data_IF_668616616538
#
_entry.id   IF_668616616538
#
_cell.length_a   1.000
_cell.length_b   1.000
_cell.length_c   1.000
_cell.angle_alpha   90.00
_cell.angle_beta   90.00
_cell.angle_gamma   90.00
#
_symmetry.space_group_name_H-M   'P 1'
#
loop_
_entity.id
_entity.type
_entity.pdbx_description
1 polymer ?
#
# COMPACT_ATOMS: atom_id res chain seq x y z
N UNK A 1 -33.55 -11.94 0.92
CA UNK A 1 -33.27 -11.87 2.34
C UNK A 1 -32.79 -10.00 1.97
N UNK A 2 -32.91 -9.02 3.30
CA UNK A 2 -33.08 -7.41 2.87
C UNK A 2 -32.52 -7.07 2.48
N UNK A 3 -32.70 -6.10 1.42
CA UNK A 3 -32.39 -5.14 0.78
C UNK A 3 -32.41 -3.66 1.36
N UNK A 4 -31.30 -3.63 2.25
CA UNK A 4 -31.73 -2.76 3.16
C UNK A 4 -30.97 -1.57 2.00
N UNK A 5 -31.80 0.16 2.17
CA UNK A 5 -31.82 1.45 1.98
C UNK A 5 -30.08 1.30 2.22
N UNK A 6 -29.49 1.88 1.37
CA UNK A 6 -28.19 2.71 1.61
C UNK A 6 -28.44 3.45 3.31
N UNK A 7 -27.93 2.97 3.92
CA UNK A 7 -27.34 4.07 5.66
C UNK A 7 -26.40 5.20 4.98
N UNK A 8 -27.12 5.89 4.74
CA UNK A 8 -26.20 7.53 4.33
C UNK A 8 -25.90 7.53 6.09
N UNK A 9 -24.93 7.81 6.31
CA UNK A 9 -24.36 8.57 7.42
C UNK A 9 -23.95 9.81 7.51
N UNK A 10 -24.04 10.63 8.75
CA UNK A 10 -23.88 11.77 8.54
C UNK A 10 -22.39 12.34 8.28
N UNK A 11 -21.31 11.17 9.72
CA UNK A 11 -20.14 11.34 9.83
C UNK A 11 -19.35 9.81 9.24
N UNK A 12 -18.08 9.76 8.58
CA UNK A 12 -17.43 8.17 9.33
C UNK A 12 -16.58 8.15 10.84
N UNK A 13 -16.51 7.24 10.96
CA UNK A 13 -15.98 6.44 12.00
C UNK A 13 -14.90 7.63 12.54
N UNK A 14 -14.63 8.07 14.03
CA UNK A 14 -13.31 8.76 14.07
C UNK A 14 -11.88 7.72 13.65
N UNK A 15 -10.67 8.20 14.10
CA UNK A 15 -9.74 7.61 13.90
C UNK A 15 -9.77 7.15 15.60
N UNK A 16 -9.13 6.12 16.37
CA UNK A 16 -8.72 5.74 17.35
C UNK A 16 -7.22 5.24 17.28
N UNK A 17 -6.22 5.31 18.37
CA UNK A 17 -4.51 5.45 17.84
C UNK A 17 -4.64 4.74 19.38
N UNK A 18 -4.17 3.65 19.53
CA UNK A 18 -3.16 2.98 20.78
C UNK A 18 -1.91 2.86 20.69
N UNK A 19 -0.75 2.85 21.24
CA UNK A 19 0.08 2.99 21.66
C UNK A 19 0.45 0.83 21.83
N UNK A 20 0.97 0.30 20.93
CA UNK A 20 1.63 -0.97 21.44
C UNK A 20 3.13 -1.20 22.13
N UNK A 21 3.37 -2.70 22.14
CA UNK A 21 4.78 -2.94 22.68
C UNK A 21 6.22 -1.72 22.37
N UNK A 22 6.70 -2.02 23.32
CA UNK A 22 8.14 -0.69 22.87
C UNK A 22 9.14 -2.14 23.34
N UNK A 23 9.96 -2.60 22.40
CA UNK A 23 11.36 -3.16 22.18
C UNK A 23 12.24 -2.49 22.49
N UNK A 24 13.40 -2.64 23.29
CA UNK A 24 14.49 -2.07 23.46
C UNK A 24 15.67 -2.72 22.77
N UNK A 25 16.57 -2.96 21.59
CA UNK A 25 17.40 -3.87 21.45
C UNK A 25 18.13 -3.02 20.44
N UNK A 26 19.56 -3.48 20.24
CA UNK A 26 20.95 -2.79 19.93
C UNK A 26 20.91 -1.52 19.25
N UNK A 27 20.54 -0.92 20.48
CA UNK A 27 20.51 0.82 20.24
C UNK A 27 19.24 1.25 19.21
N UNK A 28 18.51 0.06 19.30
CA UNK A 28 16.92 0.97 18.77
C UNK A 28 15.75 0.67 19.62
N UNK A 29 15.09 1.20 19.27
CA UNK A 29 13.71 1.29 19.69
C UNK A 29 12.93 1.42 19.45
N UNK A 30 12.06 0.04 19.35
CA UNK A 30 10.88 -0.31 18.03
C UNK A 30 9.49 -0.36 19.41
N UNK A 31 8.77 0.76 18.49
CA UNK A 31 7.40 0.82 18.87
C UNK A 31 5.96 0.64 17.59
N UNK A 32 5.30 -0.20 18.86
CA UNK A 32 4.26 -1.15 18.01
C UNK A 32 2.81 0.13 17.85
N UNK A 33 2.52 0.32 17.06
CA UNK A 33 1.03 1.25 16.45
C UNK A 33 -0.36 0.82 16.31
N UNK A 34 -1.02 1.12 17.14
CA UNK A 34 -2.57 0.27 16.08
C UNK A 34 -3.39 1.23 16.19
N UNK A 35 -3.94 1.49 15.04
CA UNK A 35 -4.86 2.44 14.64
C UNK A 35 -6.51 1.73 14.08
N UNK A 36 -7.47 2.20 14.27
CA UNK A 36 -8.84 1.62 14.04
C UNK A 36 -9.17 3.07 13.16
N UNK A 37 -9.04 2.83 11.75
CA UNK A 37 -9.38 4.11 10.58
C UNK A 37 -10.50 4.21 10.06
N UNK A 38 -11.58 4.60 9.23
CA UNK A 38 -12.52 4.41 8.86
C UNK A 38 -12.36 3.27 7.13
N UNK A 39 -13.12 2.56 7.25
CA UNK A 39 -13.01 1.55 6.10
C UNK A 39 -13.02 2.27 4.96
N UNK A 40 -13.90 3.48 4.55
CA UNK A 40 -14.16 3.55 3.44
C UNK A 40 -13.46 5.35 3.09
N UNK A 41 -12.71 6.04 3.71
CA UNK A 41 -12.00 7.82 3.81
C UNK A 41 -10.79 7.38 2.60
N UNK A 42 -10.26 6.54 1.79
CA UNK A 42 -9.89 6.44 0.65
C UNK A 42 -10.83 6.85 -0.24
N UNK A 43 -12.27 6.64 -0.37
CA UNK A 43 -13.04 6.89 -1.29
C UNK A 43 -13.25 8.60 -1.55
N UNK A 44 -12.95 9.27 -0.32
CA UNK A 44 -12.97 11.07 -0.08
C UNK A 44 -11.75 11.33 -1.41
N UNK A 45 -11.03 10.23 -1.72
CA UNK A 45 -9.65 10.98 -2.65
C UNK A 45 -10.26 10.38 -4.12
N UNK A 46 -10.89 9.32 -3.98
CA UNK A 46 -10.77 8.93 -5.94
C UNK A 46 -12.63 9.03 -6.04
N UNK A 47 -13.16 9.11 -5.07
CA UNK A 47 -14.75 9.11 -5.39
C UNK A 47 -15.61 10.48 -4.80
N UNK A 48 -14.89 11.39 -4.01
CA UNK A 48 -15.49 12.59 -2.83
C UNK A 48 -16.01 12.09 -1.93
N UNK A 49 -16.28 12.86 -1.28
CA UNK A 49 -17.07 12.53 0.35
C UNK A 49 -18.08 12.24 0.51
N UNK A 50 -19.44 11.94 -0.81
CA UNK A 50 -20.61 11.89 -0.48
C UNK A 50 -20.25 10.43 -1.07
N UNK A 51 -19.53 9.46 -1.93
CA UNK A 51 -18.92 8.32 -2.30
C UNK A 51 -18.95 7.27 -1.04
N UNK A 52 -17.79 8.35 -0.25
CA UNK A 52 -17.43 7.58 1.21
C UNK A 52 -18.87 7.64 2.61
N UNK A 53 -19.66 8.53 2.44
CA UNK A 53 -20.94 8.85 3.53
C UNK A 53 -21.69 7.80 3.02
N UNK A 54 -22.27 7.10 1.76
CA UNK A 54 -22.98 6.73 1.14
C UNK A 54 -22.38 5.07 0.44
N UNK A 55 -21.48 5.08 1.26
CA UNK A 55 -20.93 3.60 0.82
C UNK A 55 -21.77 2.31 1.53
N UNK A 56 -22.28 1.64 1.78
CA UNK A 56 -22.59 0.37 2.55
C UNK A 56 -21.29 0.02 3.56
N UNK A 57 -19.94 0.14 3.68
CA UNK A 57 -19.30 0.07 4.90
C UNK A 57 -19.11 1.60 5.58
N UNK A 58 -19.59 2.80 5.05
CA UNK A 58 -19.06 3.91 5.89
C UNK A 58 -19.23 3.59 7.20
N UNK A 59 -20.19 3.05 7.85
CA UNK A 59 -19.99 3.07 9.74
C UNK A 59 -19.17 1.79 10.02
N UNK A 60 -18.18 1.47 9.11
CA UNK A 60 -17.11 0.12 9.44
C UNK A 60 -15.81 1.14 9.58
N UNK A 61 -14.98 0.56 10.58
CA UNK A 61 -13.51 0.72 10.77
C UNK A 61 -12.74 -0.32 10.49
N UNK A 62 -11.44 -0.25 10.19
CA UNK A 62 -10.32 -1.49 9.79
C UNK A 62 -9.16 -0.72 10.74
N UNK A 63 -8.64 -1.97 10.90
CA UNK A 63 -7.22 -1.53 11.78
C UNK A 63 -6.47 -1.60 11.28
N UNK A 64 -5.50 -0.95 11.04
CA UNK A 64 -4.03 -0.53 10.63
C UNK A 64 -3.09 -0.48 11.67
N UNK A 65 -1.55 -1.76 11.41
CA UNK A 65 -0.64 -1.57 12.03
C UNK A 65 0.58 -0.32 11.39
N UNK A 66 1.29 0.27 12.31
CA UNK A 66 2.65 0.26 12.02
C UNK A 66 3.42 0.41 12.70
N UNK A 67 5.18 -0.19 12.40
CA UNK A 67 5.93 0.09 13.33
C UNK A 67 7.26 0.85 13.23
N UNK A 68 7.21 1.74 14.30
CA UNK A 68 8.02 3.01 14.31
C UNK A 68 9.50 1.87 14.74
N UNK A 69 10.66 2.51 13.92
CA UNK A 69 12.01 2.42 14.44
C UNK A 69 12.93 3.37 14.23
N UNK A 70 12.98 3.85 16.17
CA UNK A 70 14.39 4.75 16.24
C UNK A 70 15.68 4.40 16.81
N UNK A 71 16.72 5.04 16.09
CA UNK A 71 18.19 4.63 16.47
C UNK A 71 18.60 5.38 17.78
N UNK A 72 18.42 4.64 18.80
CA UNK A 72 18.90 5.69 20.09
C UNK A 72 20.07 5.64 20.28
N UNK A 73 21.11 5.64 19.51
CA UNK A 73 22.59 5.66 19.86
C UNK A 73 22.62 7.26 20.21
N UNK A 74 23.55 7.46 21.31
CA UNK A 74 23.62 8.80 21.95
C UNK A 74 25.14 9.09 20.64
N UNK A 75 25.36 8.23 20.10
CA UNK A 75 26.50 9.13 19.20
C UNK A 75 26.69 9.17 17.80
N UNK A 76 24.92 10.02 18.06
CA UNK A 76 24.18 10.78 16.42
C UNK A 76 24.44 11.81 17.06
N UNK A 77 24.34 12.88 16.05
CA UNK A 77 24.51 14.33 15.70
C UNK A 77 23.24 15.39 16.26
N UNK A 78 22.16 13.90 15.64
CA UNK A 78 20.76 14.75 15.54
C UNK A 78 19.72 14.13 16.65
N UNK A 79 19.85 14.69 17.37
CA UNK A 79 18.13 14.66 18.73
C UNK A 79 17.46 13.95 18.15
N UNK A 80 16.44 12.38 18.86
CA UNK A 80 15.28 11.62 17.87
C UNK A 80 14.39 12.81 17.93
N UNK A 81 13.80 13.43 18.87
CA UNK A 81 12.82 14.65 19.47
C UNK A 81 12.99 15.87 17.78
N UNK A 82 14.51 15.66 17.31
CA UNK A 82 14.68 16.60 16.07
C UNK A 82 14.14 15.77 14.13
N UNK A 83 14.65 14.49 14.31
CA UNK A 83 14.07 13.59 13.58
C UNK A 83 12.94 13.77 12.76
N UNK A 84 12.65 13.99 11.67
CA UNK A 84 11.68 14.07 10.94
C UNK A 84 10.94 12.38 10.30
N UNK A 85 9.87 12.55 11.27
CA UNK A 85 9.47 11.57 10.27
C UNK A 85 9.44 10.72 8.87
N UNK A 86 9.62 9.66 8.54
CA UNK A 86 9.47 8.70 7.11
C UNK A 86 8.92 7.82 7.08
N UNK A 87 7.82 7.58 6.70
CA UNK A 87 7.27 6.18 5.90
C UNK A 87 7.50 5.87 4.92
N UNK A 88 7.66 4.29 5.25
CA UNK A 88 8.07 3.20 3.89
C UNK A 88 6.75 2.84 3.41
N UNK A 89 7.19 2.62 1.81
CA UNK A 89 5.87 2.50 1.49
C UNK A 89 6.20 0.50 1.21
N UNK A 90 5.76 -0.45 1.39
CA UNK A 90 6.22 -1.82 0.84
C UNK A 90 5.55 -2.59 -0.70
N UNK A 91 6.83 -2.73 -1.41
CA UNK A 91 6.31 -3.14 -2.51
C UNK A 91 6.11 -4.59 -3.18
N UNK A 92 5.52 -4.91 -3.96
CA UNK A 92 4.80 -6.13 -4.04
C UNK A 92 3.76 -6.39 -3.24
N UNK A 93 2.14 -5.72 -4.00
CA UNK A 93 1.15 -5.67 -2.99
C UNK A 93 0.99 -7.33 -2.50
N UNK A 94 0.84 -7.06 -1.12
CA UNK A 94 0.17 -8.38 -0.81
C UNK A 94 1.13 -8.89 0.42
N UNK A 95 2.63 -7.51 0.48
CA UNK A 95 3.45 -8.18 1.58
C UNK A 95 3.40 -6.87 2.93
N UNK A 96 3.16 -7.29 4.20
CA UNK A 96 3.31 -6.77 5.32
C UNK A 96 4.36 -5.84 5.38
N UNK A 97 5.16 -4.98 5.81
CA UNK A 97 6.40 -3.81 5.86
C UNK A 97 7.38 -5.40 6.49
N UNK A 98 8.63 -4.80 6.71
CA UNK A 98 10.02 -6.07 6.90
C UNK A 98 9.98 -5.58 8.11
N UNK A 99 10.05 -7.05 8.55
CA UNK A 99 10.21 -7.60 9.83
C UNK A 99 11.47 -7.41 10.57
N UNK A 100 11.08 -6.69 11.95
CA UNK A 100 12.07 -5.95 12.72
C UNK A 100 12.90 -7.04 13.23
N UNK A 101 13.43 -8.25 13.01
CA UNK A 101 13.83 -9.32 13.91
C UNK A 101 15.36 -9.02 14.38
N UNK A 102 16.32 -8.24 13.32
CA UNK A 102 17.27 -7.41 13.11
C UNK A 102 17.26 -6.47 12.11
N UNK A 103 17.29 -5.18 13.01
CA UNK A 103 17.45 -3.82 12.45
C UNK A 103 18.90 -3.48 11.71
N UNK A 104 18.99 -3.77 10.31
CA UNK A 104 19.72 -3.66 9.56
C UNK A 104 19.87 -2.63 7.96
N UNK A 105 20.76 -2.83 7.11
CA UNK A 105 20.43 -2.23 6.41
C UNK A 105 19.77 -0.86 5.95
N UNK A 106 19.12 -0.72 4.93
CA UNK A 106 18.68 0.69 4.88
C UNK A 106 17.77 1.10 6.03
N UNK A 107 16.92 0.47 6.89
CA UNK A 107 16.43 0.91 7.59
C UNK A 107 17.28 1.63 8.66
N UNK A 108 18.58 1.15 9.02
CA UNK A 108 19.31 1.34 10.11
C UNK A 108 19.95 2.18 9.98
N UNK A 109 19.88 2.85 8.17
CA UNK A 109 20.15 4.22 7.56
C UNK A 109 19.56 4.96 8.11
N UNK A 110 18.73 5.20 7.60
CA UNK A 110 17.40 5.78 7.48
C UNK A 110 17.10 6.15 9.21
N UNK A 111 17.39 5.44 9.86
CA UNK A 111 17.26 5.54 11.38
C UNK A 111 18.12 6.35 12.29
N UNK A 112 19.21 6.28 11.22
CA UNK A 112 20.07 7.55 12.12
C UNK A 112 20.04 9.23 11.44
N UNK A 113 18.81 9.37 10.80
CA UNK A 113 18.43 10.95 10.48
C UNK A 113 16.88 11.03 10.95
N UNK A 114 16.26 9.69 10.98
CA UNK A 114 14.87 9.78 10.79
C UNK A 114 13.85 9.20 11.63
N UNK A 115 13.17 9.18 12.47
CA UNK A 115 11.88 8.19 12.75
C UNK A 115 11.36 7.00 12.03
N UNK A 116 11.46 6.13 11.18
CA UNK A 116 10.92 4.76 10.32
C UNK A 116 9.62 4.62 10.74
N UNK A 117 8.81 5.15 9.80
CA UNK A 117 7.42 4.34 9.98
C UNK A 117 7.72 3.19 9.32
N UNK A 118 7.21 1.85 9.76
CA UNK A 118 7.14 0.61 8.94
C UNK A 118 5.69 0.18 8.80
N UNK A 119 4.97 0.84 8.04
CA UNK A 119 3.16 0.43 7.95
C UNK A 119 3.06 -0.58 6.82
N UNK A 120 2.39 -1.48 7.70
CA UNK A 120 1.43 -2.35 7.26
C UNK A 120 0.54 -2.31 5.81
N UNK A 121 0.54 -2.03 4.93
CA UNK A 121 -0.64 -1.06 4.08
C UNK A 121 -1.72 -2.39 4.76
N UNK A 122 -3.44 -1.35 4.61
CA UNK A 122 -4.28 -2.17 4.50
C UNK A 122 -4.76 -3.26 3.29
N UNK A 123 -5.37 -4.45 4.40
CA UNK A 123 -5.16 -5.82 3.69
C UNK A 123 -3.56 -6.66 4.23
N UNK A 124 -2.53 -6.38 4.42
CA UNK A 124 -1.54 -6.81 4.40
C UNK A 124 -0.64 -7.25 6.01
N UNK A 125 0.11 -7.79 5.79
CA UNK A 125 0.65 -8.13 7.33
C UNK A 125 -0.27 -8.06 8.34
N UNK A 126 -0.34 -7.33 9.96
CA UNK A 126 -0.92 -7.19 11.24
C UNK A 126 -2.32 -6.20 10.82
N UNK A 127 -2.30 -5.35 9.38
CA UNK A 127 -3.15 -4.57 8.73
C UNK A 127 -4.25 -4.92 8.53
N UNK A 128 -5.55 -5.91 8.98
CA UNK A 128 -6.44 -6.93 8.42
C UNK A 128 -6.45 -7.43 7.36
N UNK A 129 -5.18 -8.28 7.29
CA UNK A 129 -4.62 -9.26 6.07
C UNK A 129 -5.86 -9.56 5.07
N UNK A 130 -6.18 -9.86 4.00
CA UNK A 130 -7.09 -10.23 3.28
C UNK A 130 -6.91 -11.40 2.66
N UNK A 131 -7.74 -12.60 2.88
CA UNK A 131 -7.72 -13.83 2.40
C UNK A 131 -8.81 -14.07 1.73
N UNK A 132 -8.81 -15.40 0.84
CA UNK A 132 -10.28 -15.97 0.69
C UNK A 132 -11.70 -15.99 1.27
N UNK A 133 -11.13 -16.76 3.19
CA UNK A 133 -12.12 -16.89 3.81
C UNK A 133 -12.80 -15.50 4.02
N UNK A 134 -11.89 -14.87 4.18
CA UNK A 134 -12.59 -13.22 4.97
C UNK A 134 -13.48 -12.68 3.92
N UNK A 135 -12.75 -12.21 2.30
CA UNK A 135 -13.33 -11.76 1.45
C UNK A 135 -14.96 -12.60 1.17
N UNK A 136 -15.10 -14.25 1.44
CA UNK A 136 -16.27 -14.69 0.27
C UNK A 136 -16.66 -14.69 2.28
N UNK A 137 -16.55 -14.15 3.55
CA UNK A 137 -17.86 -14.01 4.44
C UNK A 137 -18.40 -12.74 4.38
N UNK A 138 -17.75 -11.88 3.76
CA UNK A 138 -18.11 -10.55 3.42
C UNK A 138 -20.03 -10.39 2.57
N UNK A 139 -20.15 -11.57 1.47
CA UNK A 139 -21.57 -11.52 0.95
C UNK A 139 -21.45 -12.03 -0.69
N UNK A 140 -22.41 -11.94 -1.33
CA UNK A 140 -22.29 -12.49 -2.71
C UNK A 140 -21.38 -11.43 -3.58
N UNK A 141 -20.69 -11.68 -4.33
CA UNK A 141 -19.56 -11.24 -5.63
C UNK A 141 -19.65 -10.14 -5.55
N UNK A 142 -20.57 -9.17 -5.84
CA UNK A 142 -20.97 -7.69 -6.04
C UNK A 142 -20.28 -6.60 -5.20
N UNK A 143 -20.58 -7.52 -3.61
CA UNK A 143 -20.51 -7.16 -2.37
C UNK A 143 -19.08 -7.46 -2.17
N UNK A 144 -18.43 -8.44 -2.51
CA UNK A 144 -17.18 -8.31 -2.32
C UNK A 144 -16.04 -7.69 -3.29
N UNK A 145 -16.81 -7.50 -4.55
CA UNK A 145 -15.91 -6.46 -4.97
C UNK A 145 -16.19 -5.00 -4.63
N UNK A 146 -17.11 -4.43 -4.21
CA UNK A 146 -16.94 -3.23 -3.19
C UNK A 146 -15.93 -3.16 -2.58
N UNK A 147 -16.27 -4.05 -1.46
CA UNK A 147 -15.54 -4.75 -0.43
C UNK A 147 -13.43 -4.55 -0.90
N UNK A 148 -13.30 -5.26 -1.81
CA UNK A 148 -11.71 -5.12 -2.18
C UNK A 148 -11.43 -3.83 -2.67
N UNK A 149 -12.45 -3.24 -3.39
CA UNK A 149 -12.19 -1.68 -3.65
C UNK A 149 -11.79 -0.91 -3.21
N UNK A 150 -11.74 -0.95 -1.94
CA UNK A 150 -11.44 -0.38 0.01
C UNK A 150 -10.34 -0.84 -0.05
N UNK A 151 -9.54 -1.32 -0.55
CA UNK A 151 -7.83 -1.65 -0.46
C UNK A 151 -6.45 -1.36 -1.33
N UNK A 152 -7.06 -0.21 -2.47
CA UNK A 152 -6.55 0.66 -3.15
C UNK A 152 -5.80 1.51 -2.89
N UNK A 153 -4.81 1.74 -3.62
CA UNK A 153 -3.76 2.88 -3.14
C UNK A 153 -4.52 4.22 -2.11
N UNK A 154 -5.54 4.97 -3.26
CA UNK A 154 -6.30 5.86 -2.25
C UNK A 154 -6.72 5.72 -0.81
N UNK A 155 -7.09 4.23 -0.30
CA UNK A 155 -7.05 3.65 1.02
C UNK A 155 -5.94 3.73 1.31
N UNK A 156 -5.05 3.10 1.26
CA UNK A 156 -3.87 2.95 1.64
C UNK A 156 -3.29 4.56 2.01
N UNK A 157 -3.23 5.54 1.12
CA UNK A 157 -2.53 6.76 0.91
C UNK A 157 -4.06 7.63 2.24
N UNK A 158 -5.04 7.23 2.57
CA UNK A 158 -5.77 7.88 3.48
C UNK A 158 -5.41 7.59 5.21
N UNK A 159 -4.74 5.93 5.08
CA UNK A 159 -4.41 4.89 6.11
C UNK A 159 -3.39 6.05 6.66
N UNK A 160 -2.21 6.05 5.69
CA UNK A 160 -0.97 7.08 5.91
C UNK A 160 -1.30 8.29 6.35
N UNK A 161 -2.21 8.60 5.90
CA UNK A 161 -2.36 10.34 6.61
C UNK A 161 -3.50 10.55 7.59
N UNK A 162 -4.15 9.69 8.14
CA UNK A 162 -4.53 9.16 9.66
C UNK A 162 -3.34 8.82 10.62
N UNK A 163 -2.60 7.93 10.16
CA UNK A 163 -1.64 7.86 10.92
C UNK A 163 -0.84 8.63 11.04
N UNK A 164 -0.07 9.44 10.14
CA UNK A 164 0.72 11.28 10.05
C UNK A 164 -0.14 12.02 10.91
N UNK A 165 -1.37 12.53 11.00
CA UNK A 165 -2.34 13.29 11.40
C UNK A 165 -2.21 12.73 12.94
N UNK A 166 -2.16 11.62 13.64
CA UNK A 166 -1.86 11.06 15.14
C UNK A 166 -0.39 11.53 15.49
N UNK A 167 0.69 11.06 15.15
CA UNK A 167 1.91 10.86 15.39
C UNK A 167 2.58 11.75 14.87
N UNK A 168 1.98 12.92 14.50
CA UNK A 168 2.63 14.10 14.16
C UNK A 168 1.92 15.35 15.16
N UNK A 169 0.94 14.65 15.76
CA UNK A 169 -0.21 15.85 16.01
C UNK A 169 0.94 16.92 17.05
N UNK A 170 1.79 16.89 17.80
CA UNK A 170 2.54 17.67 18.60
C UNK A 170 3.70 18.30 17.85
N UNK A 171 3.83 17.99 16.76
CA UNK A 171 5.04 18.63 16.03
C UNK A 171 4.80 19.81 15.06
N UNK A 172 5.93 20.62 15.13
CA UNK A 172 5.33 22.14 13.98
C UNK A 172 5.26 21.95 12.28
N UNK A 173 6.50 21.27 12.21
CA UNK A 173 6.33 20.15 10.74
C UNK A 173 5.23 19.01 10.37
N UNK A 174 4.01 18.96 10.20
CA UNK A 174 3.39 17.76 10.48
C UNK A 174 3.18 16.99 9.16
N UNK A 175 4.76 17.65 8.24
CA UNK A 175 4.78 16.93 7.39
C UNK A 175 6.03 15.83 7.18
N UNK A 176 5.67 14.82 6.72
CA UNK A 176 6.60 13.25 6.62
C UNK A 176 7.20 12.97 5.38
N UNK A 177 8.55 12.29 5.35
CA UNK A 177 9.14 11.84 3.87
C UNK A 177 8.20 11.12 3.53
N UNK A 178 8.33 10.12 2.24
CA UNK A 178 8.09 8.54 1.85
C UNK A 178 9.41 8.23 1.21
N UNK A 179 9.56 6.86 1.66
CA UNK A 179 10.60 5.82 0.71
C UNK A 179 9.49 4.58 0.44
N UNK A 180 9.49 4.64 -0.72
CA UNK A 180 8.46 3.68 -1.53
C UNK A 180 9.55 2.42 -2.73
N UNK A 181 9.14 1.02 -2.37
CA UNK A 181 10.20 0.43 -3.04
C UNK A 181 9.09 -0.37 -3.95
N UNK A 182 9.15 -0.72 -5.52
CA UNK A 182 8.43 -1.46 -6.49
C UNK A 182 6.91 -0.80 -6.51
N UNK A 183 5.92 -1.35 -6.10
CA UNK A 183 4.77 -0.68 -5.88
C UNK A 183 4.69 0.40 -4.80
N UNK A 184 5.22 0.27 -3.98
CA UNK A 184 5.56 1.52 -2.84
C UNK A 184 5.67 2.53 -3.52
N UNK A 185 6.76 2.53 -4.42
CA UNK A 185 6.97 3.60 -5.48
C UNK A 185 5.08 4.15 -6.35
N UNK A 186 4.63 3.10 -6.69
CA UNK A 186 3.18 3.75 -7.18
C UNK A 186 2.09 4.40 -6.01
N UNK A 187 3.08 3.92 -5.24
CA UNK A 187 2.30 4.26 -3.58
C UNK A 187 2.61 5.78 -3.38
N UNK A 188 3.84 5.73 -3.48
CA UNK A 188 4.38 7.16 -3.56
C UNK A 188 3.36 8.44 -4.68
N UNK A 189 3.62 7.78 -5.71
CA UNK A 189 3.04 8.56 -6.74
C UNK A 189 1.42 9.03 -6.35
N UNK A 190 0.69 8.24 -5.83
CA UNK A 190 -0.29 8.03 -5.56
C UNK A 190 -0.60 9.43 -4.54
N UNK A 191 0.32 9.30 -3.72
CA UNK A 191 0.56 10.13 -2.44
C UNK A 191 0.55 11.58 -2.51
N UNK A 192 1.57 12.20 -3.58
CA UNK A 192 1.76 13.16 -4.46
C UNK A 192 0.75 13.87 -5.24
N UNK A 193 -0.05 12.93 -5.49
CA UNK A 193 -1.08 13.21 -6.17
C UNK A 193 -2.59 13.48 -5.33
N UNK A 194 -2.58 12.42 -4.47
CA UNK A 194 -3.83 12.82 -3.46
C UNK A 194 -3.72 13.68 -2.11
N UNK A 195 -2.56 13.86 -1.86
CA UNK A 195 -2.18 14.29 -0.29
C UNK A 195 -0.75 15.08 -0.96
N UNK A 196 -0.17 15.97 -1.97
CA UNK A 196 1.36 16.49 -1.63
C UNK A 196 1.81 17.16 -0.95
N UNK A 197 0.54 18.19 -0.04
CA UNK A 197 0.94 18.92 0.83
C UNK A 197 1.32 18.49 2.21
N UNK A 198 1.60 17.09 2.63
CA UNK A 198 1.36 16.41 3.24
C UNK A 198 3.10 16.09 3.54
N UNK A 199 3.48 16.32 2.39
CA UNK A 199 5.03 15.74 2.16
C UNK A 199 6.07 16.39 2.04
N UNK A 200 7.26 15.53 2.91
CA UNK A 200 8.48 17.14 3.08
C UNK A 200 9.45 16.71 1.62
N UNK A 201 9.67 15.16 1.25
CA UNK A 201 9.96 14.40 0.44
C UNK A 201 10.06 13.29 0.10
N UNK A 202 10.46 12.84 -0.97
CA UNK A 202 9.60 11.43 -1.61
C UNK A 202 10.87 10.96 -2.54
N UNK A 203 10.95 9.29 -1.95
CA UNK A 203 12.32 8.25 -2.37
C UNK A 203 11.43 7.01 -3.06
N UNK A 204 11.93 7.02 -4.17
CA UNK A 204 11.46 5.67 -5.31
C UNK A 204 12.54 5.01 -5.54
N UNK A 205 12.51 4.05 -4.71
CA UNK A 205 13.02 2.61 -4.81
C UNK A 205 12.95 1.62 -5.80
N UNK A 206 12.62 1.57 -7.27
CA UNK A 206 12.14 0.92 -8.58
C UNK A 206 10.11 0.88 -8.71
N UNK A 207 9.90 1.00 -9.38
CA UNK A 207 8.39 1.18 -9.13
C UNK A 207 7.92 2.60 -9.45
N UNK A 208 8.27 3.17 -10.67
CA UNK A 208 7.86 4.65 -11.20
C UNK A 208 6.82 3.63 -12.38
N UNK A 209 5.78 4.31 -11.60
CA UNK A 209 4.86 4.20 -12.88
C UNK A 209 4.73 5.66 -14.54
N UNK A 210 4.25 4.83 -15.30
CA UNK A 210 4.56 5.87 -16.67
C UNK A 210 3.27 6.72 -16.33
N UNK A 211 3.66 7.72 -16.92
CA UNK A 211 2.89 9.00 -16.22
C UNK A 211 2.00 9.66 -17.48
N UNK A 212 2.60 8.95 -19.01
CA UNK A 212 1.60 9.75 -19.54
C UNK A 212 1.24 7.92 -20.98
N UNK A 213 1.21 7.34 -20.46
CA UNK A 213 0.99 5.88 -21.17
C UNK A 213 -0.28 4.86 -20.51
N UNK A 214 -1.00 4.11 -21.27
CA UNK A 214 -2.32 3.52 -21.30
C UNK A 214 -1.42 1.95 -20.46
N UNK A 215 -2.52 1.35 -19.51
CA UNK A 215 -2.26 0.07 -18.87
C UNK A 215 -1.92 -0.82 -20.30
N UNK A 216 -2.23 -1.12 -21.01
CA UNK A 216 -2.39 -1.69 -22.65
C UNK A 216 -0.90 -1.71 -23.44
N UNK A 217 -0.66 -0.25 -23.44
CA UNK A 217 0.46 -0.21 -23.90
C UNK A 217 1.60 -0.58 -23.17
N UNK A 218 1.64 -0.31 -21.63
CA UNK A 218 2.92 -1.06 -20.50
C UNK A 218 2.49 -2.73 -21.12
N UNK A 219 1.50 -2.95 -21.10
CA UNK A 219 1.52 -4.48 -21.10
C UNK A 219 2.24 -5.35 -22.89
N UNK A 220 1.52 -3.99 -23.48
CA UNK A 220 2.25 -4.29 -25.53
C UNK A 220 4.08 -4.35 -25.25
N UNK A 221 4.38 -3.21 -24.50
CA UNK A 221 5.64 -3.44 -24.56
C UNK A 221 6.08 -4.33 -23.57
N UNK A 222 5.54 -4.66 -22.63
CA UNK A 222 6.44 -5.82 -21.55
C UNK A 222 6.11 -7.48 -22.46
N UNK A 223 5.09 -7.43 -22.97
CA UNK A 223 5.11 -8.78 -23.95
C UNK A 223 6.00 -8.91 -25.14
N UNK A 224 6.43 -7.60 -25.53
CA UNK A 224 7.17 -8.04 -27.25
C UNK A 224 8.63 -7.87 -26.41
N UNK A 225 9.31 -7.42 -25.23
CA UNK A 225 10.30 -7.56 -24.66
C UNK A 225 10.59 -8.95 -23.81
N UNK A 226 9.37 -9.57 -23.14
CA UNK A 226 9.53 -10.85 -22.84
C UNK A 226 9.96 -12.19 -24.19
N UNK A 227 9.02 -11.64 -25.20
CA UNK A 227 9.12 -12.31 -25.95
C UNK A 227 10.84 -12.21 -26.69
N UNK A 228 11.16 -11.22 -26.62
CA UNK A 228 12.71 -10.97 -26.87
C UNK A 228 13.85 -11.53 -25.98
N UNK A 229 13.67 -11.40 -24.93
CA UNK A 229 14.50 -11.74 -23.83
C UNK A 229 14.03 -13.52 -23.84
N UNK A 230 13.40 -14.13 -24.13
CA UNK A 230 13.20 -15.55 -24.28
C UNK A 230 13.33 -16.38 -25.87
N UNK A 231 13.64 -15.41 -26.69
CA UNK A 231 14.84 -15.75 -27.66
C UNK A 231 16.05 -15.93 -27.45
N UNK A 232 16.41 -15.29 -26.88
CA UNK A 232 17.98 -14.53 -26.16
C UNK A 232 18.09 -16.10 -24.91
N UNK A 233 17.42 -16.39 -24.26
CA UNK A 233 17.58 -17.40 -23.15
C UNK A 233 17.54 -18.43 -24.11
N UNK A 234 16.81 -19.14 -24.98
CA UNK A 234 16.89 -20.35 -25.72
C UNK A 234 18.28 -20.22 -26.69
N UNK A 235 18.47 -19.08 -27.51
CA UNK A 235 19.88 -19.11 -27.99
C UNK A 235 20.90 -19.75 -26.89
N UNK A 236 20.98 -19.09 -25.71
CA UNK A 236 22.29 -20.00 -24.46
C UNK A 236 21.56 -21.12 -24.08
N UNK A 237 20.41 -21.77 -23.92
CA UNK A 237 20.32 -22.94 -23.81
C UNK A 237 18.93 -23.61 -24.72
N UNK A 238 19.30 -24.18 -25.74
CA UNK A 238 18.63 -25.07 -27.23
C UNK A 238 17.95 -25.75 -26.36
N UNK A 239 18.50 -26.32 -25.71
CA UNK A 239 17.85 -28.12 -24.82
C UNK A 239 15.91 -27.73 -24.14
N UNK A 240 16.23 -26.44 -24.14
CA UNK A 240 14.89 -25.83 -22.81
C UNK A 240 13.92 -25.54 -23.87
N UNK A 241 14.00 -25.24 -25.00
CA UNK A 241 12.90 -25.04 -26.48
C UNK A 241 12.07 -25.91 -26.47
N UNK A 242 12.15 -27.31 -26.03
CA UNK A 242 11.25 -28.73 -26.32
C UNK A 242 10.58 -28.59 -25.23
N UNK A 243 10.52 -28.33 -23.94
CA UNK A 243 9.71 -28.08 -22.61
C UNK A 243 8.49 -26.79 -22.84
N UNK A 244 8.60 -26.24 -23.34
CA UNK A 244 8.10 -25.10 -23.47
C UNK A 244 6.58 -24.75 -24.89
N UNK A 245 7.23 -25.41 -25.90
CA UNK A 245 5.74 -25.50 -26.96
C UNK A 245 4.58 -26.58 -26.48
N UNK A 246 4.80 -27.51 -25.71
CA UNK A 246 3.43 -28.45 -24.82
C UNK A 246 2.88 -27.35 -24.00
N UNK A 247 3.55 -26.41 -23.38
CA UNK A 247 2.90 -25.29 -22.59
C UNK A 247 2.33 -24.16 -23.00
N UNK A 248 2.83 -23.53 -24.58
CA UNK A 248 2.20 -22.20 -25.09
C UNK A 248 0.75 -22.24 -26.16
N UNK A 249 0.04 -23.85 -26.00
CA UNK A 249 -0.96 -24.01 -26.42
C UNK A 249 -1.91 -23.84 -25.66
N UNK A 250 -1.25 -23.34 -23.98
CA UNK A 250 -2.60 -22.75 -22.87
C UNK A 250 -2.87 -21.59 -22.90
N UNK A 251 -1.96 -20.65 -23.26
CA UNK A 251 -2.01 -19.20 -23.05
C UNK A 251 -1.81 -18.36 -24.63
N UNK A 252 -2.50 -19.19 -25.93
CA UNK A 252 -2.82 -18.31 -27.15
C UNK A 252 -3.85 -17.44 -26.34
N UNK A 253 -3.83 -16.08 -26.56
CA UNK A 253 -5.13 -15.34 -26.64
C UNK A 253 -6.52 -16.33 -27.43
N UNK A 254 -7.27 -16.84 -26.76
CA UNK A 254 -8.63 -17.19 -27.12
C UNK A 254 -9.38 -15.64 -27.31
N UNK A 255 -9.85 -15.31 -28.66
CA UNK A 255 -10.55 -14.21 -28.95
C UNK A 255 -11.97 -14.10 -27.74
N UNK A 256 -11.78 -13.70 -26.59
CA UNK A 256 -12.68 -13.17 -25.68
C UNK A 256 -13.11 -11.90 -26.43
N UNK A 257 -14.55 -12.39 -27.49
CA UNK A 257 -15.12 -10.91 -28.04
C UNK A 257 -15.92 -10.89 -26.61
N UNK A 258 -15.69 -9.73 -26.10
CA UNK A 258 -16.63 -9.25 -25.43
C UNK A 258 -17.85 -8.37 -25.87
N UNK A 259 -19.19 -9.28 -25.80
CA UNK A 259 -20.38 -8.19 -26.48
C UNK A 259 -20.14 -6.80 -26.42
N UNK A 260 -20.17 -6.51 -27.10
CA UNK A 260 -20.77 -4.74 -27.38
C UNK A 260 -21.96 -4.27 -26.52
N UNK A 261 -22.36 -3.80 -25.53
CA UNK A 261 -24.08 -3.70 -25.50
C UNK A 261 -23.84 -2.23 -26.32
N UNK A 262 -24.94 -2.23 -27.10
CA UNK A 262 -25.51 -0.97 -27.66
C UNK A 262 -26.48 0.12 -27.35
N UNK A 263 -26.26 1.03 -27.26
CA UNK A 263 -27.02 2.07 -26.48
C UNK A 263 -28.56 2.04 -26.63
#
# INVERSE_FOLDING_TARGET
MKEGSPLTISALPQVEYRQGTVIKHDGYEIIDHWFQVPLTHGLIFSKGRDAALSSRFADQSIKIFAREVINTSETLTLPVEKRPYIVYLQGGPGFGSPKTGSIGGWIAELAKTHRVILLDQRGTGMSSPLSARNITAVGAPQIQAEYVELFRADSIIADAEAIREVLLADREDKRWSTTGQSFGGFLTLSYLSFAPQSLRDSRITAGLAPIRTTVDNVYQHTFDRMAERNKEYYEWFPRMQFSLLASQNICAPTKSTFPRVSD
#
